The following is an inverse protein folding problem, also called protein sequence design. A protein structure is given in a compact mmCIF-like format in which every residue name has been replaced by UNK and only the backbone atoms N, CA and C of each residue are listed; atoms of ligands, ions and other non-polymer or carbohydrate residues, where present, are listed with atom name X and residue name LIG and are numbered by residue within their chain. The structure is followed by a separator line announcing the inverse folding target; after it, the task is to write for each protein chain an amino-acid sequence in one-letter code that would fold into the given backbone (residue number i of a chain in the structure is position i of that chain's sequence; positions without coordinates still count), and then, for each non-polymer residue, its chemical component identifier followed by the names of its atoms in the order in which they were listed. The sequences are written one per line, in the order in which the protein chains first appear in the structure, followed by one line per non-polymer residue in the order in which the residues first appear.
data_IF_473535949156
#
_entry.id   IF_473535949156
#
_cell.length_a   1.000
_cell.length_b   1.000
_cell.length_c   1.000
_cell.angle_alpha   90.00
_cell.angle_beta   90.00
_cell.angle_gamma   90.00
#
_symmetry.space_group_name_H-M   'P 1'
#
loop_
_entity.id
_entity.type
_entity.pdbx_description
1 polymer ?
#
# COMPACT_ATOMS: atom_id res chain seq x y z
N UNK A 1 22.21 9.18 -3.74
CA UNK A 1 21.07 9.86 -5.08
C UNK A 1 20.32 9.38 -4.70
N UNK A 2 19.14 10.35 -3.87
CA UNK A 2 17.68 9.56 -3.47
C UNK A 2 16.80 9.13 -4.50
N UNK A 3 16.59 7.74 -5.01
CA UNK A 3 16.14 6.80 -6.01
C UNK A 3 14.23 6.89 -5.40
N UNK A 4 14.15 7.20 -6.46
CA UNK A 4 12.01 7.71 -6.45
C UNK A 4 11.43 6.21 -6.80
N UNK A 5 10.61 5.86 -6.01
CA UNK A 5 10.05 4.79 -5.91
C UNK A 5 8.34 4.93 -6.41
N UNK A 6 7.88 4.49 -7.40
CA UNK A 6 6.72 4.77 -7.69
C UNK A 6 5.44 3.21 -7.16
N UNK A 7 4.70 3.57 -6.31
CA UNK A 7 3.57 2.94 -5.20
C UNK A 7 2.32 2.85 -6.25
N UNK A 8 1.95 1.77 -6.22
CA UNK A 8 0.92 1.82 -7.08
C UNK A 8 0.20 1.34 -5.60
N UNK A 9 -1.19 2.03 -5.42
CA UNK A 9 -2.36 1.70 -4.09
C UNK A 9 -3.39 1.72 -4.50
N UNK A 10 -3.94 0.35 -3.91
CA UNK A 10 -5.63 -0.22 -4.50
C UNK A 10 -6.36 0.11 -3.25
N UNK A 11 -7.14 0.70 -3.87
CA UNK A 11 -8.56 0.59 -2.21
C UNK A 11 -9.74 -0.08 -2.32
N UNK A 12 -9.87 -0.30 -0.57
CA UNK A 12 -11.04 -1.05 -0.56
C UNK A 12 -11.60 -2.60 -1.25
N UNK A 13 -9.88 -3.15 -0.92
CA UNK A 13 -10.12 -4.89 -1.57
C UNK A 13 -9.37 -5.76 -0.37
N UNK A 14 -9.37 -6.56 -1.12
CA UNK A 14 -8.41 -8.13 -0.50
C UNK A 14 -8.03 -8.87 -1.65
N UNK A 15 -6.95 -9.54 -0.94
CA UNK A 15 -5.95 -10.46 -1.60
C UNK A 15 -7.00 -11.49 -1.56
N UNK A 16 -6.65 -12.36 -3.31
CA UNK A 16 -7.26 -13.52 -3.11
C UNK A 16 -5.94 -14.84 -3.40
N UNK A 17 -6.76 -15.73 -3.09
CA UNK A 17 -5.79 -17.29 -3.36
C UNK A 17 -4.81 -17.63 -4.43
N UNK A 18 -5.66 -16.63 -5.54
CA UNK A 18 -5.05 -17.13 -7.28
C UNK A 18 -3.99 -15.50 -7.03
N UNK A 19 -3.55 -14.84 -5.69
CA UNK A 19 -2.59 -13.90 -6.19
C UNK A 19 -3.46 -12.69 -6.66
N UNK A 20 -4.63 -12.22 -6.76
CA UNK A 20 -5.21 -11.46 -7.82
C UNK A 20 -5.73 -10.46 -6.48
N UNK A 21 -6.10 -9.13 -6.69
CA UNK A 21 -6.51 -8.05 -5.84
C UNK A 21 -7.91 -7.82 -6.61
N UNK A 22 -8.91 -8.28 -5.66
CA UNK A 22 -10.42 -8.01 -5.63
C UNK A 22 -11.11 -6.68 -4.96
N UNK A 23 -11.08 -5.36 -5.53
CA UNK A 23 -11.35 -4.41 -5.50
C UNK A 23 -13.01 -4.65 -5.09
N UNK A 24 -13.38 -4.06 -3.53
CA UNK A 24 -14.98 -3.40 -3.43
C UNK A 24 -15.42 -2.41 -3.81
N UNK A 25 -14.44 -1.74 -4.15
CA UNK A 25 -14.46 0.32 -4.92
C UNK A 25 -14.34 0.11 -6.54
N UNK A 26 -14.69 0.87 -7.23
CA UNK A 26 -14.72 1.30 -8.56
C UNK A 26 -13.54 2.27 -8.90
N UNK A 27 -13.08 2.39 -7.63
CA UNK A 27 -11.96 3.71 -7.27
C UNK A 27 -10.75 3.27 -8.47
N UNK A 28 -10.26 3.71 -9.19
CA UNK A 28 -8.93 4.19 -9.73
C UNK A 28 -7.62 3.84 -8.57
N UNK A 29 -7.00 3.33 -9.13
CA UNK A 29 -5.71 3.08 -8.01
C UNK A 29 -4.89 4.48 -7.67
N UNK A 30 -4.63 4.90 -7.36
CA UNK A 30 -3.57 5.77 -6.57
C UNK A 30 -2.31 5.72 -7.16
N UNK A 31 -1.34 6.27 -7.09
CA UNK A 31 -0.03 6.27 -7.44
C UNK A 31 0.94 7.15 -6.87
N UNK A 32 1.90 7.26 -5.24
CA UNK A 32 2.28 7.62 -4.46
C UNK A 32 3.97 7.21 -5.06
N UNK A 33 4.35 8.42 -4.79
CA UNK A 33 5.62 8.98 -5.13
C UNK A 33 6.78 8.65 -3.74
N UNK A 34 7.03 8.53 -3.66
CA UNK A 34 8.12 7.69 -2.30
C UNK A 34 9.64 8.06 -2.75
N UNK A 35 10.46 8.39 -1.51
CA UNK A 35 11.69 8.76 -1.81
C UNK A 35 12.71 7.87 -0.91
N UNK A 36 13.83 6.63 -1.44
CA UNK A 36 13.89 6.01 -0.41
C UNK A 36 15.20 6.40 0.01
N UNK A 37 15.25 5.87 1.56
CA UNK A 37 16.01 6.36 2.42
C UNK A 37 16.09 7.42 3.21
N UNK A 38 14.87 8.25 2.55
CA UNK A 38 14.06 9.57 3.41
C UNK A 38 13.27 9.74 3.80
N UNK A 39 12.53 8.58 3.46
CA UNK A 39 10.92 8.28 3.83
C UNK A 39 11.53 7.59 4.98
N UNK A 40 10.46 7.44 6.14
CA UNK A 40 10.39 6.53 7.00
C UNK A 40 8.71 6.55 6.96
N UNK A 41 8.01 4.73 7.84
CA UNK A 41 7.14 4.17 7.63
C UNK A 41 6.48 4.74 8.28
N UNK A 42 6.46 6.26 9.23
CA UNK A 42 5.58 7.15 9.84
C UNK A 42 5.54 8.25 8.96
N UNK A 43 6.28 9.25 7.72
CA UNK A 43 6.15 10.02 6.97
C UNK A 43 4.87 9.29 5.87
N UNK A 44 5.76 7.95 5.66
CA UNK A 44 4.43 7.12 5.00
C UNK A 44 3.03 7.16 4.77
N UNK A 45 2.97 6.58 5.83
CA UNK A 45 1.61 6.74 6.58
C UNK A 45 0.87 8.02 6.88
N UNK A 46 1.77 9.19 7.13
CA UNK A 46 1.24 10.71 7.65
C UNK A 46 0.58 11.26 6.08
N UNK A 47 1.41 11.10 5.45
CA UNK A 47 0.81 10.93 3.85
C UNK A 47 -0.23 10.42 3.69
N UNK A 48 0.11 9.07 3.43
CA UNK A 48 -1.11 8.96 3.19
C UNK A 48 -2.63 9.03 3.68
N UNK A 49 -2.18 9.11 5.24
CA UNK A 49 -3.65 9.43 5.75
C UNK A 49 -4.06 11.03 5.08
N UNK A 50 -3.17 11.86 4.93
CA UNK A 50 -3.44 12.80 4.58
C UNK A 50 -4.35 13.22 3.01
N UNK A 51 -3.51 12.24 1.84
CA UNK A 51 -4.31 12.16 0.72
C UNK A 51 -5.65 11.26 1.00
N UNK A 52 -6.02 10.66 1.66
CA UNK A 52 -7.20 9.82 2.20
C UNK A 52 -8.06 11.19 2.85
N UNK A 53 -7.45 11.48 3.76
CA UNK A 53 -8.73 12.48 4.22
C UNK A 53 -9.03 13.19 3.64
N UNK A 54 -8.55 13.48 2.68
CA UNK A 54 -9.00 14.40 1.56
C UNK A 54 -9.88 14.30 0.60
N UNK A 55 -9.60 12.86 0.15
CA UNK A 55 -10.41 11.82 -1.21
C UNK A 55 -11.18 10.62 -0.44
N UNK A 56 -10.96 10.45 0.49
CA UNK A 56 -12.03 9.29 1.01
C UNK A 56 -12.82 9.30 2.70
N UNK A 57 -12.95 10.47 3.07
CA UNK A 57 -14.15 10.48 4.03
C UNK A 57 -13.00 10.43 6.02
N UNK A 58 -11.78 10.36 6.13
CA UNK A 58 -11.06 9.94 6.93
C UNK A 58 -10.98 8.77 7.39
N UNK A 59 -10.77 7.77 6.43
CA UNK A 59 -10.19 6.44 6.92
C UNK A 59 -8.95 6.72 8.08
N UNK A 60 -9.64 6.74 8.90
CA UNK A 60 -8.72 7.08 10.42
C UNK A 60 -7.80 5.65 10.69
N UNK A 61 -8.52 4.32 10.02
CA UNK A 61 -7.62 3.02 10.33
C UNK A 61 -7.25 2.13 9.33
N UNK A 62 -6.18 2.22 9.05
CA UNK A 62 -6.28 1.46 7.48
C UNK A 62 -5.00 -0.24 7.85
N UNK A 63 -5.50 -1.11 6.93
CA UNK A 63 -4.27 -2.21 6.67
C UNK A 63 -3.52 -2.23 5.77
N UNK A 64 -2.28 -1.79 5.61
CA UNK A 64 -1.18 -1.85 4.52
C UNK A 64 -1.04 -3.48 3.70
N UNK A 65 -0.73 -4.21 2.85
CA UNK A 65 -0.51 -5.49 2.73
C UNK A 65 0.06 -5.24 0.86
N UNK A 66 0.40 -6.08 0.27
CA UNK A 66 1.01 -6.52 -0.59
C UNK A 66 1.17 -8.55 -0.89
N UNK A 67 1.00 -8.73 -1.86
CA UNK A 67 1.30 -10.41 -2.46
C UNK A 67 2.43 -10.43 -3.49
N UNK A 68 3.63 -11.01 -2.72
CA UNK A 68 4.71 -11.78 -3.59
C UNK A 68 4.16 -12.90 -4.35
N UNK A 69 4.16 -12.65 -6.04
CA UNK A 69 3.84 -13.95 -6.85
C UNK A 69 4.28 -15.16 -6.27
N UNK A 70 3.64 -15.85 -6.42
CA UNK A 70 4.03 -17.36 -5.28
C UNK A 70 3.90 -17.72 -4.84
N UNK A 71 3.84 -16.52 -3.93
CA UNK A 71 4.39 -16.71 -1.78
C UNK A 71 3.09 -16.12 -1.41
N UNK A 72 2.04 -16.70 -0.98
CA UNK A 72 0.95 -16.87 -0.21
C UNK A 72 1.77 -17.03 1.17
N UNK A 73 1.51 -16.25 2.17
CA UNK A 73 0.08 -15.05 2.27
C UNK A 73 0.42 -13.76 2.65
N UNK A 74 -0.51 -13.19 2.38
CA UNK A 74 -0.09 -11.50 1.74
C UNK A 74 0.87 -10.85 3.03
N UNK A 75 2.36 -10.36 2.94
CA UNK A 75 3.02 -9.46 3.26
C UNK A 75 2.11 -8.01 3.72
N UNK A 76 1.82 -7.94 5.17
CA UNK A 76 1.66 -6.86 6.02
C UNK A 76 2.75 -5.88 6.30
N UNK A 77 2.53 -4.71 5.97
CA UNK A 77 3.31 -3.48 6.15
C UNK A 77 2.95 -2.70 7.52
N UNK A 78 3.37 -2.82 8.76
CA UNK A 78 3.26 -2.43 10.09
C UNK A 78 4.08 -1.39 10.57
N UNK A 79 5.30 -1.76 10.69
CA UNK A 79 6.22 -1.51 10.80
C UNK A 79 7.90 -0.81 9.94
N UNK A 80 8.99 -0.43 10.34
CA UNK A 80 9.49 0.14 9.62
C UNK A 80 10.13 -0.70 8.70
N UNK A 81 10.45 -2.16 9.75
CA UNK A 81 11.34 -3.19 8.50
C UNK A 81 10.62 -3.86 7.18
N UNK A 82 9.15 -3.80 7.54
CA UNK A 82 8.53 -4.31 6.94
C UNK A 82 8.12 -3.26 5.46
N UNK A 83 7.65 -2.43 5.83
CA UNK A 83 8.11 -1.05 4.88
C UNK A 83 9.04 -0.92 3.83
N UNK A 84 10.42 -0.95 4.67
CA UNK A 84 12.05 -0.69 4.30
C UNK A 84 12.36 -2.46 3.35
N UNK A 85 11.63 -3.35 3.52
CA UNK A 85 11.42 -4.49 2.75
C UNK A 85 10.74 -4.25 1.50
N UNK A 86 9.90 -3.55 1.71
CA UNK A 86 8.89 -3.57 0.58
C UNK A 86 9.29 -2.96 -0.34
N UNK A 87 9.98 -1.46 0.57
CA UNK A 87 11.09 -0.39 -0.63
C UNK A 87 11.79 -1.22 -1.48
N UNK A 88 12.82 -2.09 -0.84
CA UNK A 88 13.64 -2.65 -1.70
C UNK A 88 13.11 -3.05 -2.48
N UNK A 89 12.21 -4.47 -1.95
CA UNK A 89 11.62 -5.03 -3.18
C UNK A 89 11.00 -4.34 -4.78
N UNK A 90 10.39 -2.86 -4.29
CA UNK A 90 9.79 -2.10 -5.25
C UNK A 90 11.08 -1.76 -6.04
N UNK A 91 11.86 -1.52 -5.85
CA UNK A 91 13.74 -0.72 -6.37
C UNK A 91 13.92 -2.15 -7.48
N UNK A 92 13.40 -3.39 -7.50
CA UNK A 92 14.74 -3.91 -7.91
C UNK A 92 13.32 -4.45 -9.24
N UNK A 93 11.96 -4.02 -9.17
CA UNK A 93 10.95 -4.14 -10.25
C UNK A 93 10.87 -2.58 -11.15
N UNK A 94 11.05 -3.04 -12.47
CA UNK A 94 10.90 -1.94 -13.60
C UNK A 94 9.65 -1.48 -13.44
N UNK A 95 8.73 -2.26 -13.51
CA UNK A 95 7.09 -2.26 -13.87
C UNK A 95 6.44 -1.91 -11.91
N UNK A 96 6.18 -0.56 -11.88
CA UNK A 96 5.09 -0.19 -11.02
C UNK A 96 4.35 -0.70 -10.20
N UNK A 97 3.18 -0.97 -11.58
CA UNK A 97 2.20 -1.86 -11.00
C UNK A 97 2.45 -3.59 -10.44
N UNK A 98 4.05 -3.73 -10.35
CA UNK A 98 3.71 -5.20 -9.60
C UNK A 98 4.26 -4.70 -7.93
N UNK A 99 3.51 -5.51 -7.46
CA UNK A 99 3.38 -5.61 -6.05
C UNK A 99 2.76 -4.65 -5.63
N UNK A 100 1.63 -4.07 -6.19
CA UNK A 100 0.62 -2.76 -5.63
C UNK A 100 0.60 -2.87 -4.23
N UNK A 101 0.22 -1.81 -3.65
CA UNK A 101 -0.44 -2.23 -2.07
C UNK A 101 -2.14 -1.81 -2.02
N UNK A 102 -2.27 -3.41 -1.08
CA UNK A 102 -3.33 -2.75 -0.80
C UNK A 102 -3.54 -2.28 0.04
N UNK A 103 -4.85 -1.52 0.71
CA UNK A 103 -4.92 -0.47 1.46
C UNK A 103 -6.63 -1.14 1.97
N UNK A 104 -6.54 -1.89 3.63
CA UNK A 104 -7.87 -2.59 3.45
C UNK A 104 -8.11 -1.68 4.69
N UNK A 105 -9.36 -1.21 4.49
CA UNK A 105 -10.33 -0.10 5.92
C UNK A 105 -11.33 -1.27 6.52
N UNK A 106 -10.52 -1.05 7.57
CA UNK A 106 -11.56 -1.67 8.78
C UNK A 106 -12.48 -0.59 8.68
N UNK A 107 -13.32 -0.54 8.17
CA UNK A 107 -14.45 0.11 8.57
C UNK A 107 -15.50 -0.50 9.76
N UNK A 108 -14.84 0.00 11.14
CA UNK A 108 -15.78 -0.54 11.96
C UNK A 108 -17.18 0.11 11.95
N UNK A 109 -18.06 -0.91 11.62
CA UNK A 109 -19.15 -0.45 11.80
C UNK A 109 -19.57 -0.49 13.49
N UNK A 110 -19.97 1.06 13.41
CA UNK A 110 -20.80 1.48 14.73
C UNK A 110 -21.45 0.90 14.88
N UNK A 111 -22.22 -0.33 15.53
CA UNK A 111 -23.03 -1.06 15.52
C UNK A 111 -23.75 -0.53 16.89
#
# INVERSE_FOLDING_TARGET
MDSIVMIMLKLGGSWTNDYSFKSSTVASPLVFKCVLYSSTYKDFIEQLSSILSDSYNGINHFKLSYMVDGCPPPVYINDEATFCFFLNLKVLQTNFSKYPLCLNSQLMVII
#
